data_IF_595541526203
#
_entry.id   IF_595541526203
#
_cell.length_a   1.000
_cell.length_b   1.000
_cell.length_c   1.000
_cell.angle_alpha   90.00
_cell.angle_beta   90.00
_cell.angle_gamma   90.00
#
_symmetry.space_group_name_H-M   'P 1'
#
loop_
_entity.id
_entity.type
_entity.pdbx_description
1 polymer ?
#
# COMPACT_ATOMS: atom_id res chain seq x y z
N UNK A 1 -2.07 43.65 -27.70
CA UNK A 1 -1.24 43.13 -27.39
C UNK A 1 -0.23 42.19 -26.11
N UNK A 2 -2.04 41.83 -25.90
CA UNK A 2 -2.42 40.82 -24.98
C UNK A 2 -2.61 39.01 -25.30
N UNK A 3 -2.88 38.63 -26.59
CA UNK A 3 -3.43 37.39 -27.11
C UNK A 3 -1.91 36.31 -27.04
N UNK A 4 -0.74 37.18 -27.08
CA UNK A 4 0.18 36.13 -27.37
C UNK A 4 0.64 35.45 -26.15
N UNK A 5 0.35 35.96 -25.16
CA UNK A 5 0.98 35.30 -23.82
C UNK A 5 -0.03 34.45 -23.53
N UNK A 6 -1.24 34.39 -23.44
CA UNK A 6 -2.18 33.25 -23.01
C UNK A 6 -1.66 31.85 -23.95
N UNK A 7 -1.52 31.82 -25.05
CA UNK A 7 -0.97 30.77 -26.04
C UNK A 7 0.02 30.07 -25.58
N UNK A 8 1.07 30.67 -25.32
CA UNK A 8 2.49 30.22 -25.05
C UNK A 8 2.40 28.99 -23.44
N UNK A 9 1.35 29.71 -22.40
CA UNK A 9 1.49 29.30 -21.25
C UNK A 9 0.30 27.92 -21.19
N UNK A 10 -0.37 27.68 -22.26
CA UNK A 10 -1.28 26.69 -22.59
C UNK A 10 -0.27 25.63 -23.43
N UNK A 11 0.84 25.96 -23.84
CA UNK A 11 1.70 25.28 -24.46
C UNK A 11 2.92 24.54 -23.99
N UNK A 12 3.12 25.42 -22.68
CA UNK A 12 4.39 24.91 -21.20
C UNK A 12 3.24 24.21 -20.39
N UNK A 13 1.77 24.03 -20.54
CA UNK A 13 1.36 22.61 -19.44
C UNK A 13 1.09 22.06 -20.02
N UNK A 14 1.23 22.00 -21.40
CA UNK A 14 0.44 20.52 -21.94
C UNK A 14 1.20 19.89 -22.36
N UNK A 15 3.43 20.40 -22.26
CA UNK A 15 4.16 19.30 -22.25
C UNK A 15 5.19 19.36 -21.10
N UNK A 16 4.62 19.39 -20.10
CA UNK A 16 4.22 18.17 -18.81
C UNK A 16 3.46 17.39 -18.41
N UNK A 17 2.44 17.14 -19.25
CA UNK A 17 1.80 15.99 -19.06
C UNK A 17 1.63 14.66 -20.43
N UNK A 18 2.88 14.91 -21.15
CA UNK A 18 3.14 14.19 -22.24
C UNK A 18 4.14 13.43 -22.13
N UNK A 19 5.41 13.14 -21.39
CA UNK A 19 6.14 12.51 -21.38
C UNK A 19 6.23 11.46 -20.41
N UNK A 20 5.78 10.68 -20.67
CA UNK A 20 5.41 9.33 -20.58
C UNK A 20 5.15 8.30 -21.38
N UNK A 21 5.65 8.60 -22.10
CA UNK A 21 5.96 7.20 -23.58
C UNK A 21 6.18 5.62 -23.19
N UNK A 22 5.42 4.88 -22.88
CA UNK A 22 5.29 3.35 -23.21
C UNK A 22 6.63 2.71 -23.31
N UNK A 23 6.24 2.25 -21.69
CA UNK A 23 6.98 0.82 -21.87
C UNK A 23 6.29 -0.20 -20.85
N UNK A 24 6.16 -1.06 -21.62
CA UNK A 24 5.08 -2.38 -21.33
C UNK A 24 3.82 -1.79 -21.09
N UNK A 25 2.82 -2.67 -21.80
CA UNK A 25 1.79 -3.00 -20.86
C UNK A 25 1.62 -4.40 -20.67
N UNK A 26 2.82 -4.14 -19.35
CA UNK A 26 2.80 -5.65 -18.52
C UNK A 26 1.23 -5.74 -17.67
N UNK A 27 1.17 -6.64 -17.91
CA UNK A 27 -0.31 -7.54 -17.42
C UNK A 27 0.18 -7.51 -16.15
N UNK A 28 -0.04 -6.86 -15.52
CA UNK A 28 -0.70 -7.52 -13.83
C UNK A 28 -1.74 -8.24 -13.80
N UNK A 29 -1.36 -9.75 -13.93
CA UNK A 29 -2.55 -10.78 -13.46
C UNK A 29 -3.27 -9.96 -12.35
N UNK A 30 -4.48 -9.74 -12.54
CA UNK A 30 -5.61 -9.15 -11.88
C UNK A 30 -5.91 -10.82 -11.16
N UNK A 31 -5.39 -10.74 -9.80
CA UNK A 31 -5.82 -11.83 -9.21
C UNK A 31 -7.46 -11.84 -8.73
N UNK A 32 -8.25 -12.46 -9.72
CA UNK A 32 -9.16 -12.40 -10.00
C UNK A 32 -10.35 -13.52 -8.56
N UNK A 33 -9.71 -14.32 -7.95
CA UNK A 33 -9.85 -15.30 -7.27
C UNK A 33 -9.26 -14.20 -5.37
N UNK A 34 -9.22 -13.03 -5.42
CA UNK A 34 -8.50 -12.70 -4.17
C UNK A 34 -9.26 -12.83 -3.00
N UNK A 35 -11.02 -12.53 -3.30
CA UNK A 35 -11.79 -13.03 -1.78
C UNK A 35 -12.02 -14.13 -1.95
N UNK A 36 -11.91 -15.13 -2.72
CA UNK A 36 -11.87 -16.74 -1.80
C UNK A 36 -10.09 -16.80 -0.69
N UNK A 37 -9.02 -16.55 -1.66
CA UNK A 37 -7.78 -16.54 -0.93
C UNK A 37 -7.57 -15.60 0.32
N UNK A 38 -8.62 -14.89 0.44
CA UNK A 38 -8.39 -13.83 1.81
C UNK A 38 -9.50 -14.78 3.30
N UNK A 39 -10.63 -15.09 2.10
CA UNK A 39 -11.20 -15.74 3.30
C UNK A 39 -10.55 -16.37 4.14
N UNK A 40 -9.73 -17.32 3.76
CA UNK A 40 -9.33 -17.95 4.63
C UNK A 40 -8.75 -17.68 5.99
N UNK A 41 -7.56 -16.58 5.62
CA UNK A 41 -7.34 -15.63 6.83
C UNK A 41 -8.02 -14.43 7.46
N UNK A 42 -8.96 -14.22 7.12
CA UNK A 42 -9.70 -13.35 7.20
C UNK A 42 -9.77 -12.55 8.63
N UNK A 43 -10.67 -14.09 9.51
CA UNK A 43 -10.44 -13.84 10.71
C UNK A 43 -9.42 -13.76 11.90
N UNK A 44 -8.31 -14.49 11.37
CA UNK A 44 -7.14 -14.48 11.71
C UNK A 44 -6.78 -12.78 11.65
N UNK A 45 -6.69 -12.37 10.60
CA UNK A 45 -6.15 -10.81 10.02
C UNK A 45 -6.69 -9.75 11.30
N UNK A 46 -7.97 -9.71 11.36
CA UNK A 46 -8.97 -9.10 12.08
C UNK A 46 -8.65 -9.22 13.46
N UNK A 47 -8.68 -10.61 14.21
CA UNK A 47 -8.24 -10.59 15.49
C UNK A 47 -6.84 -10.23 16.10
N UNK A 48 -6.17 -10.84 15.04
CA UNK A 48 -4.50 -10.35 15.22
C UNK A 48 -4.56 -8.38 15.61
N UNK A 49 -5.06 -7.63 14.44
CA UNK A 49 -4.85 -6.30 14.70
C UNK A 49 -6.04 -5.81 15.84
N UNK A 50 -7.35 -6.58 15.71
CA UNK A 50 -8.32 -5.99 17.17
C UNK A 50 -7.57 -6.24 18.29
N UNK A 51 -6.54 -7.10 18.77
CA UNK A 51 -6.01 -7.77 19.86
C UNK A 51 -5.08 -6.74 20.32
N UNK A 52 -3.68 -6.56 19.22
CA UNK A 52 -2.68 -6.03 19.14
C UNK A 52 -2.79 -4.48 19.16
N UNK A 53 -3.68 -4.07 18.01
CA UNK A 53 -3.51 -2.51 18.19
C UNK A 53 -4.64 -1.73 18.13
N UNK A 54 -5.71 -2.63 18.10
CA UNK A 54 -7.27 -1.96 18.49
C UNK A 54 -7.65 -1.43 17.58
N UNK A 55 -7.05 -1.71 16.58
CA UNK A 55 -7.93 -1.34 15.17
C UNK A 55 -8.48 -2.27 14.19
N UNK A 56 -8.85 -1.68 13.04
CA UNK A 56 -8.68 -2.42 11.57
C UNK A 56 -7.98 -2.40 10.34
N UNK A 57 -8.12 -3.24 9.44
CA UNK A 57 -6.89 -2.75 8.36
C UNK A 57 -7.44 -1.62 7.53
N UNK A 58 -8.17 -1.15 7.58
CA UNK A 58 -8.56 0.26 7.18
C UNK A 58 -8.69 1.63 8.12
N UNK A 59 -8.66 1.34 9.16
CA UNK A 59 -8.62 2.00 10.57
C UNK A 59 -7.68 2.15 10.94
N UNK A 60 -6.68 2.31 10.74
CA UNK A 60 -5.07 2.83 11.59
C UNK A 60 -4.29 1.83 11.51
N UNK A 61 -4.68 0.48 11.32
CA UNK A 61 -4.21 -0.32 11.19
C UNK A 61 -3.03 -0.56 9.32
N UNK A 62 -3.55 0.30 8.41
CA UNK A 62 -3.90 -0.26 7.25
C UNK A 62 -2.24 0.17 7.20
N UNK A 63 -1.27 0.38 7.43
CA UNK A 63 0.22 0.84 7.21
C UNK A 63 0.96 -0.99 7.68
N UNK A 64 0.33 -1.11 8.90
CA UNK A 64 0.88 -2.78 9.45
C UNK A 64 0.45 -3.54 8.28
N UNK A 65 -0.68 -3.38 7.64
CA UNK A 65 -1.28 -4.57 6.66
C UNK A 65 -0.67 -4.58 5.21
N UNK A 66 -0.30 -2.93 4.90
CA UNK A 66 0.79 -2.46 3.50
C UNK A 66 2.23 -3.32 3.42
N UNK A 67 2.42 -2.84 5.06
CA UNK A 67 3.93 -3.17 5.39
C UNK A 67 4.14 -4.99 4.90
N UNK A 68 2.92 -5.68 5.93
CA UNK A 68 3.08 -6.92 5.72
C UNK A 68 2.46 -7.54 4.32
N UNK A 69 2.11 -6.91 3.41
CA UNK A 69 1.85 -7.17 1.95
C UNK A 69 3.01 -7.19 1.04
N UNK A 70 3.70 -6.18 1.53
CA UNK A 70 5.22 -5.02 0.55
C UNK A 70 6.06 -6.74 1.46
N UNK A 71 6.43 -6.80 2.43
CA UNK A 71 7.11 -7.95 2.63
C UNK A 71 6.94 -8.94 1.95
N UNK A 72 5.34 -9.15 1.24
CA UNK A 72 5.40 -11.16 0.69
C UNK A 72 5.38 -10.88 -1.23
N UNK A 73 4.79 -9.44 -0.94
CA UNK A 73 4.72 -9.57 -2.85
C UNK A 73 6.01 -8.48 -3.37
N UNK A 74 6.90 -7.75 -2.85
CA UNK A 74 7.85 -6.65 -3.29
C UNK A 74 6.39 -5.44 -3.42
N UNK A 75 7.15 -4.68 -4.02
CA UNK A 75 6.96 -3.51 -4.18
C UNK A 75 7.10 -2.20 -3.84
N UNK A 76 6.60 -0.92 -4.24
CA UNK A 76 6.63 0.47 -3.39
C UNK A 76 5.41 0.84 -2.34
N UNK A 77 5.67 0.82 -1.10
CA UNK A 77 4.74 1.58 0.14
C UNK A 77 4.27 2.82 -0.46
N UNK A 78 2.68 3.02 -0.34
CA UNK A 78 2.43 4.19 -1.45
C UNK A 78 1.31 4.90 -0.02
N UNK A 79 1.03 6.09 -0.12
CA UNK A 79 -0.58 6.41 0.64
C UNK A 79 -1.34 6.77 -0.42
N UNK A 80 -2.69 6.63 -0.02
CA UNK A 80 -3.28 7.31 -1.13
C UNK A 80 -3.56 9.15 -0.41
N UNK A 81 -3.50 9.83 -1.49
CA UNK A 81 -4.06 11.51 -0.80
C UNK A 81 -4.90 12.53 -1.60
N UNK A 82 -5.09 12.87 -0.34
CA UNK A 82 -6.93 13.70 -0.88
C UNK A 82 -6.37 15.12 -1.64
N UNK A 83 -7.15 15.82 -2.10
CA UNK A 83 -6.44 17.51 -2.87
C UNK A 83 -5.44 17.93 -2.09
N UNK A 84 -5.81 17.91 -0.40
CA UNK A 84 -5.34 19.12 0.11
C UNK A 84 -3.95 18.56 0.96
N UNK A 85 -2.88 17.20 0.19
CA UNK A 85 -1.69 16.45 0.50
C UNK A 85 -1.99 15.37 1.48
N UNK A 86 -3.32 15.74 2.22
CA UNK A 86 -3.43 14.53 3.60
C UNK A 86 -3.60 12.87 2.92
N UNK A 87 -2.46 12.45 3.60
CA UNK A 87 -3.04 10.77 3.35
C UNK A 87 -3.71 10.21 4.37
N UNK A 88 -4.54 9.38 3.73
CA UNK A 88 -5.69 8.58 4.24
C UNK A 88 -5.56 7.53 4.43
N UNK A 89 -4.74 6.78 3.73
CA UNK A 89 -4.32 5.47 3.86
C UNK A 89 -3.54 4.38 2.91
N UNK A 90 -2.65 3.65 3.53
CA UNK A 90 -1.53 3.37 3.05
C UNK A 90 -1.86 2.04 2.01
N UNK A 91 -1.24 1.78 1.01
CA UNK A 91 -1.48 0.70 0.15
C UNK A 91 0.45 0.49 -0.16
N UNK A 92 -0.01 -0.76 -1.04
CA UNK A 92 1.39 -1.55 -2.08
C UNK A 92 1.01 -0.89 -3.50
N UNK A 93 2.19 -0.29 -4.06
CA UNK A 93 2.45 -0.37 -5.54
C UNK A 93 2.84 -1.72 -6.09
N UNK A 94 2.57 -2.14 -7.02
CA UNK A 94 3.25 -3.21 -7.64
C UNK A 94 2.80 -3.89 -8.95
N UNK A 95 3.69 -3.95 -9.97
CA UNK A 95 3.01 -3.90 -11.68
C UNK A 95 1.71 -3.42 -12.17
N UNK A 96 1.59 -1.51 -11.66
CA UNK A 96 1.02 -1.35 -12.00
C UNK A 96 -0.68 -0.85 -11.23
N UNK A 97 -0.62 -2.19 -10.17
CA UNK A 97 -1.64 -2.56 -9.22
C UNK A 97 -1.57 -1.79 -7.79
N UNK A 98 -2.47 -1.17 -7.47
CA UNK A 98 -2.65 -0.65 -5.55
C UNK A 98 -2.94 -1.73 -4.87
N UNK A 99 -2.08 -2.63 -3.95
CA UNK A 99 -2.82 -3.85 -3.14
C UNK A 99 -2.70 -3.01 -1.58
N UNK A 100 -4.56 -3.01 -1.35
CA UNK A 100 -4.23 -3.09 0.24
C UNK A 100 -5.48 -5.05 0.31
N UNK A 101 -5.71 -5.00 1.45
CA UNK A 101 -6.84 -6.13 2.35
C UNK A 101 -7.44 -6.62 1.29
N UNK A 102 -8.18 -5.54 0.66
CA UNK A 102 -8.97 -5.77 -0.32
C UNK A 102 -8.63 -6.00 -1.63
N UNK A 103 -7.44 -6.30 -1.59
CA UNK A 103 -6.81 -6.95 -3.13
C UNK A 103 -6.45 -5.54 -4.01
N UNK A 104 -6.12 -6.75 -5.43
CA UNK A 104 -5.50 -5.54 -6.10
C UNK A 104 -6.30 -4.41 -6.87
N UNK A 105 -6.14 -3.22 -7.39
CA UNK A 105 -6.65 -2.79 -8.06
C UNK A 105 -5.90 -2.24 -9.17
N UNK A 106 -6.22 -1.51 -10.26
CA UNK A 106 -5.65 -0.42 -11.03
C UNK A 106 -5.91 0.80 -10.26
N UNK A 107 -5.14 1.84 -10.25
CA UNK A 107 -5.14 3.08 -9.33
C UNK A 107 -6.12 3.85 -9.00
N UNK A 108 -7.33 4.23 -10.74
CA UNK A 108 -8.35 4.71 -10.41
C UNK A 108 -9.41 3.93 -10.10
N UNK A 109 -9.45 3.06 -10.40
CA UNK A 109 -10.36 1.93 -9.27
C UNK A 109 -10.06 1.35 -7.85
N UNK A 110 -8.88 1.51 -7.42
CA UNK A 110 -8.79 1.18 -6.18
C UNK A 110 -9.09 2.65 -5.66
N UNK A 111 -8.60 3.79 -6.08
CA UNK A 111 -9.02 4.92 -4.90
C UNK A 111 -10.94 5.44 -5.28
N UNK A 112 -11.56 5.01 -5.99
CA UNK A 112 -13.00 5.06 -6.21
C UNK A 112 -13.47 4.25 -5.51
N UNK A 113 -12.49 2.37 -5.15
CA UNK A 113 -13.46 1.64 -4.02
C UNK A 113 -13.34 2.64 -2.82
N UNK A 114 -11.90 2.67 -2.52
CA UNK A 114 -11.13 3.40 -1.21
C UNK A 114 -12.66 4.51 -0.48
N UNK A 115 -12.62 5.33 -1.49
CA UNK A 115 -13.43 6.24 -1.11
C UNK A 115 -15.22 6.42 -1.16
N UNK A 116 -15.23 5.41 -1.96
CA UNK A 116 -16.97 4.72 -1.24
C UNK A 116 -17.32 3.90 -0.01
N UNK A 117 -16.11 3.63 0.37
CA UNK A 117 -16.30 2.70 1.50
C UNK A 117 -15.64 3.01 2.92
N UNK A 118 -14.59 4.17 2.93
CA UNK A 118 -14.42 4.62 3.91
C UNK A 118 -14.73 6.23 3.63
N UNK A 119 -15.93 6.93 2.70
CA UNK A 119 -16.35 8.21 2.99
C UNK A 119 -15.41 8.73 2.50
N UNK A 120 -14.29 8.56 2.19
CA UNK A 120 -13.25 9.30 1.77
C UNK A 120 -13.07 10.51 0.12
N UNK A 121 -11.93 11.35 0.26
CA UNK A 121 -12.03 11.68 -0.93
C UNK A 121 -10.69 12.28 -1.61
N UNK A 122 -9.89 10.94 -1.44
CA UNK A 122 -8.68 10.54 -2.10
C UNK A 122 -8.81 11.11 -3.80
N UNK A 123 -8.10 11.68 -4.45
CA UNK A 123 -7.30 12.37 -5.62
C UNK A 123 -6.44 11.41 -6.17
N UNK A 124 -5.92 10.84 -5.61
CA UNK A 124 -4.52 10.16 -5.87
C UNK A 124 -3.43 9.30 -4.88
N UNK A 125 -2.29 9.22 -5.46
CA UNK A 125 -1.22 8.49 -4.77
C UNK A 125 -0.19 8.56 -4.61
N UNK A 126 0.67 8.58 -3.40
CA UNK A 126 2.42 9.32 -3.88
C UNK A 126 2.86 8.03 -3.17
N UNK A 127 4.28 8.08 -3.08
CA UNK A 127 5.32 7.43 -1.96
C UNK A 127 5.13 8.43 -0.79
N UNK A 128 5.00 7.03 0.22
CA UNK A 128 5.08 7.69 1.50
C UNK A 128 6.18 8.57 2.06
N UNK A 129 5.64 9.50 2.78
CA UNK A 129 6.64 10.32 3.40
C UNK A 129 6.68 9.86 5.13
N UNK A 130 7.43 9.27 5.33
CA UNK A 130 7.81 8.85 7.25
C UNK A 130 7.93 10.05 7.80
N UNK A 131 8.03 10.93 7.69
CA UNK A 131 8.25 12.32 8.94
C UNK A 131 6.98 12.84 8.76
N UNK A 132 5.92 12.63 7.68
CA UNK A 132 4.65 13.51 7.55
C UNK A 132 3.38 12.68 7.83
N UNK A 133 3.22 11.46 7.29
CA UNK A 133 2.16 10.54 6.56
C UNK A 133 2.21 9.54 7.38
N UNK A 134 0.70 9.75 8.00
CA UNK A 134 0.27 8.32 8.79
C UNK A 134 1.39 8.15 10.23
N UNK A 135 1.18 9.19 10.82
CA UNK A 135 2.17 9.29 12.14
C UNK A 135 1.16 8.46 13.02
N UNK A 136 0.13 8.49 13.18
CA UNK A 136 -0.99 7.38 14.25
C UNK A 136 -0.46 6.27 14.01
N UNK A 137 -1.05 5.54 13.02
CA UNK A 137 -0.66 4.40 11.99
C UNK A 137 0.62 3.92 12.00
N UNK A 138 2.25 4.88 12.17
CA UNK A 138 3.05 4.64 12.84
C UNK A 138 3.63 4.20 14.27
N UNK A 139 2.86 5.32 14.98
CA UNK A 139 3.24 5.22 16.51
C UNK A 139 2.38 3.83 17.28
N UNK A 140 1.39 3.23 16.31
CA UNK A 140 1.00 1.86 16.63
C UNK A 140 1.27 0.60 15.76
N UNK A 141 3.16 1.06 15.01
CA UNK A 141 3.28 0.19 13.81
C UNK A 141 4.19 -1.20 15.38
N UNK A 142 3.40 -2.63 15.04
CA UNK A 142 4.39 -3.58 15.80
C UNK A 142 5.34 -4.51 14.25
N UNK A 143 6.70 -4.35 14.61
CA UNK A 143 7.21 -5.10 13.31
C UNK A 143 6.71 -6.89 13.78
N UNK A 144 6.43 -7.22 15.15
CA UNK A 144 5.91 -8.50 15.22
C UNK A 144 4.66 -9.16 14.67
N UNK A 145 3.72 -7.94 14.31
CA UNK A 145 2.44 -8.02 13.94
C UNK A 145 2.23 -7.95 12.73
N UNK A 146 3.19 -6.93 12.10
CA UNK A 146 3.81 -7.34 10.78
C UNK A 146 4.25 -8.41 10.01
N UNK A 147 5.23 -9.21 10.94
CA UNK A 147 5.83 -10.39 10.32
C UNK A 147 4.48 -11.77 10.93
N UNK A 148 3.87 -11.50 11.64
CA UNK A 148 2.60 -12.78 11.73
C UNK A 148 1.48 -12.70 10.75
N UNK A 149 1.27 -11.31 10.21
CA UNK A 149 0.18 -10.84 8.89
C UNK A 149 0.96 -11.77 8.22
N UNK A 150 2.25 -10.90 7.77
CA UNK A 150 2.59 -11.64 6.60
C UNK A 150 3.29 -13.27 6.20
N UNK A 151 3.15 -13.85 7.33
CA UNK A 151 2.98 -15.16 6.99
C UNK A 151 1.78 -15.76 6.99
N UNK A 152 0.52 -15.18 7.36
CA UNK A 152 -0.89 -15.02 6.66
C UNK A 152 -1.39 -15.01 5.29
N UNK A 153 -0.70 -13.78 5.16
CA UNK A 153 -0.41 -13.60 3.47
C UNK A 153 0.50 -14.53 2.33
N UNK A 154 1.48 -14.86 2.97
CA UNK A 154 1.74 -15.72 2.09
C UNK A 154 1.68 -17.13 2.07
N UNK A 155 0.49 -17.61 3.31
CA UNK A 155 -0.27 -18.79 3.27
C UNK A 155 -1.27 -19.29 1.67
N UNK A 156 -1.82 -17.71 1.03
CA UNK A 156 -3.06 -17.13 0.42
C UNK A 156 -1.90 -16.58 -1.03
N UNK A 157 -0.68 -16.61 -1.05
CA UNK A 157 -0.55 -15.75 -2.04
C UNK A 157 1.07 -16.75 -2.46
N UNK A 158 0.91 -18.20 -2.36
CA UNK A 158 2.35 -18.50 -2.42
C UNK A 158 2.84 -18.91 -3.92
N UNK A 159 1.88 -18.05 -4.79
CA UNK A 159 2.50 -18.17 -6.55
C UNK A 159 3.03 -16.86 -6.40
N UNK A 160 3.19 -16.01 -5.33
CA UNK A 160 3.63 -14.38 -5.80
C UNK A 160 4.37 -13.88 -4.73
N UNK A 161 4.66 -15.26 -3.37
CA UNK A 161 5.55 -15.18 -2.40
C UNK A 161 6.89 -14.60 -2.84
N UNK A 162 7.94 -13.65 -2.87
CA UNK A 162 8.68 -13.42 -2.76
C UNK A 162 9.90 -14.66 -1.40
N UNK A 163 10.80 -14.97 -1.83
CA UNK A 163 11.76 -15.74 -1.10
C UNK A 163 12.06 -15.23 0.24
N UNK A 164 11.17 -15.52 1.16
CA UNK A 164 11.39 -14.25 2.72
C UNK A 164 12.68 -15.07 3.14
N UNK A 165 14.01 -14.49 3.07
CA UNK A 165 15.43 -14.71 3.67
C UNK A 165 14.80 -14.32 5.51
N UNK A 166 13.84 -15.57 6.08
CA UNK A 166 14.26 -14.88 7.38
C UNK A 166 15.23 -15.46 8.18
N UNK A 167 16.31 -14.19 8.01
CA UNK A 167 16.95 -13.93 8.78
C UNK A 167 16.67 -13.73 10.42
N UNK A 168 17.18 -14.88 11.27
CA UNK A 168 17.17 -14.64 12.68
C UNK A 168 18.61 -14.54 12.91
N UNK A 169 18.46 -13.04 13.36
CA UNK A 169 19.89 -12.53 14.03
C UNK A 169 19.32 -12.70 15.59
N UNK A 170 19.09 -13.91 16.58
CA UNK A 170 18.93 -13.85 18.00
C UNK A 170 20.89 -13.46 18.26
N UNK A 171 21.30 -12.09 18.46
CA UNK A 171 22.30 -12.17 18.92
C UNK A 171 21.89 -12.45 20.43
N UNK A 172 22.74 -13.24 20.64
CA UNK A 172 22.94 -14.17 22.18
C UNK A 172 24.51 -13.64 22.03
N UNK A 173 24.60 -12.05 23.09
CA UNK A 173 25.58 -11.96 23.21
C UNK A 173 26.23 -12.76 24.86
N UNK A 174 27.50 -12.89 24.82
CA UNK A 174 28.40 -14.09 25.54
C UNK A 174 27.83 -13.23 27.18
N UNK A 175 27.86 -14.41 27.80
CA UNK A 175 28.13 -14.48 29.12
C UNK A 175 29.14 -14.17 29.29
N UNK A 176 29.66 -13.28 30.52
CA UNK A 176 30.91 -12.96 31.10
C UNK A 176 31.19 -13.98 31.87
N UNK A 177 32.52 -14.45 32.01
CA UNK A 177 32.74 -15.58 33.22
C UNK A 177 33.37 -14.62 34.70
#
# INVERSE_FOLDING_TARGET
MLIKLKSTLKSAMASLISEGRKEGCLGGALITDWEERISSIRDSVYGDLGTTVGCGPFDGGCLIVAGALQSVIGGDLVVLVRPNGFADHAAVLKDGLLWDFSGPLPPAKFISRFNKREHAECAGFRKINYDTDLIEAREIADNSLQDRLADLFAEVLPDIAVERNIHQEHSQGPTPS
#
